data_IF_176077642817
#
_entry.id   IF_176077642817
#
_cell.length_a   1.000
_cell.length_b   1.000
_cell.length_c   1.000
_cell.angle_alpha   90.00
_cell.angle_beta   90.00
_cell.angle_gamma   90.00
#
_symmetry.space_group_name_H-M   'P 1'
#
loop_
_entity.id
_entity.type
_entity.pdbx_description
1 polymer ?
#
# COMPACT_ATOMS: atom_id res chain seq x y z
N UNK A 1 26.16 24.03 20.56
CA UNK A 1 25.01 24.82 19.40
C UNK A 1 24.32 23.66 18.91
N UNK A 2 23.08 23.63 19.41
CA UNK A 2 21.82 22.76 18.79
C UNK A 2 21.74 22.88 17.65
N UNK A 3 21.97 22.65 16.73
CA UNK A 3 21.25 22.44 15.57
C UNK A 3 19.89 21.97 14.91
N UNK A 4 19.15 22.70 15.42
CA UNK A 4 17.19 22.42 15.09
C UNK A 4 17.44 22.11 14.15
N UNK A 5 17.39 20.85 13.12
CA UNK A 5 16.82 20.69 11.95
C UNK A 5 15.46 21.23 11.99
N UNK A 6 15.33 21.67 10.87
CA UNK A 6 13.78 22.70 10.58
C UNK A 6 13.07 21.29 10.14
N UNK A 7 11.50 21.36 10.89
CA UNK A 7 10.91 20.27 9.98
C UNK A 7 10.78 20.47 8.87
N UNK A 8 10.72 19.10 8.04
CA UNK A 8 10.55 19.10 7.14
C UNK A 8 9.47 19.27 6.15
N UNK A 9 9.17 20.81 5.52
CA UNK A 9 7.84 20.59 4.99
C UNK A 9 7.53 19.68 3.94
N UNK A 10 7.00 18.98 4.29
CA UNK A 10 6.28 17.86 3.36
C UNK A 10 5.23 19.03 2.26
N UNK A 11 5.64 19.16 0.72
CA UNK A 11 4.74 19.76 0.14
C UNK A 11 4.07 18.41 -0.97
N UNK A 12 3.06 18.71 -0.57
CA UNK A 12 1.66 17.84 -0.59
C UNK A 12 1.53 17.95 -2.64
N UNK A 13 0.42 16.97 -2.93
CA UNK A 13 0.22 17.35 -4.20
C UNK A 13 -0.73 18.34 -4.50
N UNK A 14 -1.39 18.51 -3.20
CA UNK A 14 -2.56 19.61 -3.24
C UNK A 14 -1.66 21.21 -3.05
N UNK A 15 -0.61 21.18 -2.54
CA UNK A 15 0.08 22.53 -2.18
C UNK A 15 1.02 23.18 -3.93
N UNK A 16 1.63 21.70 -4.88
CA UNK A 16 2.03 22.02 -5.73
C UNK A 16 0.95 21.99 -6.92
N UNK A 17 -0.28 21.48 -6.77
CA UNK A 17 -1.53 21.87 -7.66
C UNK A 17 -1.61 23.31 -7.80
N UNK A 18 -1.77 23.86 -6.36
CA UNK A 18 -2.06 25.17 -6.18
C UNK A 18 -1.42 26.45 -7.07
N UNK A 19 0.12 25.88 -7.00
CA UNK A 19 1.23 26.72 -7.34
C UNK A 19 1.04 26.42 -8.83
N UNK A 20 0.03 26.37 -9.79
CA UNK A 20 0.29 26.06 -10.80
C UNK A 20 1.25 25.80 -12.18
N UNK A 21 1.02 26.38 -13.15
CA UNK A 21 2.18 25.54 -14.30
C UNK A 21 2.55 24.05 -13.97
N UNK A 22 1.55 23.31 -14.23
CA UNK A 22 1.12 21.81 -13.30
C UNK A 22 2.82 21.05 -14.43
N UNK A 23 2.63 21.98 -15.74
CA UNK A 23 4.07 20.47 -16.13
C UNK A 23 5.15 21.18 -16.69
N UNK A 24 5.34 22.57 -16.04
CA UNK A 24 6.88 22.94 -16.21
C UNK A 24 7.96 22.23 -15.57
N UNK A 25 8.98 21.85 -16.40
CA UNK A 25 10.27 21.54 -16.89
C UNK A 25 10.55 20.68 -15.11
N UNK A 26 10.88 19.98 -15.01
CA UNK A 26 11.77 19.64 -13.69
C UNK A 26 10.92 19.78 -12.22
N UNK A 27 9.78 20.26 -12.22
CA UNK A 27 8.47 20.65 -11.07
C UNK A 27 7.25 20.36 -11.54
N UNK A 28 7.06 19.18 -12.58
CA UNK A 28 5.97 18.55 -13.24
C UNK A 28 4.71 17.67 -12.14
N UNK A 29 3.76 17.84 -11.96
CA UNK A 29 2.80 17.81 -11.16
C UNK A 29 2.49 15.87 -10.36
N UNK A 30 3.11 15.64 -11.89
CA UNK A 30 2.87 14.09 -11.71
C UNK A 30 4.18 13.47 -12.47
N UNK A 31 4.44 12.23 -12.28
CA UNK A 31 5.57 12.11 -12.70
C UNK A 31 5.22 11.19 -14.14
N UNK A 32 6.39 11.84 -15.19
CA UNK A 32 5.48 11.82 -16.83
C UNK A 32 6.61 10.57 -16.81
N UNK A 33 7.09 9.57 -16.40
CA UNK A 33 7.41 8.72 -17.06
C UNK A 33 6.75 7.35 -16.10
N UNK A 34 6.47 7.61 -14.82
CA UNK A 34 5.88 6.36 -14.02
C UNK A 34 4.65 7.22 -13.01
N UNK A 35 3.11 7.31 -13.33
CA UNK A 35 2.01 8.23 -12.35
C UNK A 35 2.64 7.16 -10.87
N UNK A 36 2.89 6.50 -10.82
CA UNK A 36 3.12 5.51 -9.42
C UNK A 36 3.98 5.65 -8.63
N UNK A 37 5.24 6.52 -9.21
CA UNK A 37 6.03 6.93 -8.60
C UNK A 37 5.65 8.60 -8.12
N UNK A 38 6.41 8.77 -7.15
CA UNK A 38 6.60 10.35 -6.82
C UNK A 38 7.15 10.98 -8.07
N UNK A 39 6.82 12.30 -8.15
CA UNK A 39 7.49 13.39 -8.79
C UNK A 39 8.47 14.00 -8.09
N UNK A 40 9.84 14.49 -9.09
CA UNK A 40 10.89 15.03 -8.04
C UNK A 40 10.81 15.95 -7.02
N UNK A 41 10.03 16.73 -7.56
CA UNK A 41 9.34 17.57 -6.52
C UNK A 41 8.92 17.23 -4.78
N UNK A 42 8.34 16.09 -5.21
CA UNK A 42 7.52 15.49 -3.70
C UNK A 42 8.99 14.71 -2.42
N UNK A 43 9.09 15.04 -1.24
CA UNK A 43 9.82 15.23 -0.32
C UNK A 43 9.53 13.89 0.30
N UNK A 44 8.27 12.84 -0.03
CA UNK A 44 7.85 11.71 0.93
C UNK A 44 8.42 10.91 -0.02
N UNK A 45 8.02 9.37 0.57
CA UNK A 45 8.13 7.82 -0.25
C UNK A 45 6.96 7.94 -1.43
N UNK A 46 7.48 6.82 -1.83
CA UNK A 46 6.53 6.36 -3.42
C UNK A 46 5.37 6.58 -2.45
N UNK A 47 4.95 5.13 -1.12
CA UNK A 47 3.86 4.72 -0.42
C UNK A 47 3.24 6.24 -0.30
N UNK A 48 3.57 7.43 0.40
CA UNK A 48 3.09 8.85 0.83
C UNK A 48 2.88 9.32 -0.42
N UNK A 49 3.18 9.44 -1.85
CA UNK A 49 2.57 9.65 -2.53
C UNK A 49 1.42 8.96 -3.21
N UNK A 50 1.45 8.06 -3.32
CA UNK A 50 0.27 7.07 -3.70
C UNK A 50 -0.77 7.54 -2.94
N UNK A 51 -0.76 7.85 -1.57
CA UNK A 51 -1.35 7.75 -0.21
C UNK A 51 -2.22 9.25 -0.69
N UNK A 52 -1.38 9.96 -0.83
CA UNK A 52 -1.66 11.67 -1.29
C UNK A 52 -2.55 11.86 -2.35
N UNK A 53 -2.04 11.12 -3.39
CA UNK A 53 -3.39 11.21 -4.86
C UNK A 53 -4.32 10.65 -4.68
N UNK A 54 -4.27 9.26 -4.31
CA UNK A 54 -5.30 8.54 -4.27
C UNK A 54 -6.91 9.10 -3.11
N UNK A 55 -5.39 9.79 -2.00
CA UNK A 55 -6.85 10.85 -1.48
C UNK A 55 -7.53 12.05 -2.36
N UNK A 56 -6.66 12.82 -2.79
CA UNK A 56 -7.09 13.85 -4.06
C UNK A 56 -8.40 13.48 -4.74
N UNK A 57 -8.06 12.01 -5.42
CA UNK A 57 -8.45 11.39 -6.26
C UNK A 57 -10.25 11.01 -5.73
N UNK A 58 -10.39 10.20 -4.74
CA UNK A 58 -11.18 10.24 -3.59
C UNK A 58 -12.02 11.47 -3.72
N UNK A 59 -11.53 12.51 -3.14
CA UNK A 59 -12.43 13.46 -2.54
C UNK A 59 -12.87 14.58 -4.02
N UNK A 60 -11.89 14.57 -4.93
CA UNK A 60 -12.29 15.50 -5.94
C UNK A 60 -11.94 14.69 -7.31
N UNK A 61 -13.10 13.77 -7.77
CA UNK A 61 -12.75 13.06 -8.80
C UNK A 61 -12.93 13.54 -10.17
N UNK A 62 -13.91 14.92 -9.90
CA UNK A 62 -13.68 15.72 -11.13
C UNK A 62 -12.48 16.48 -11.92
N UNK A 63 -12.06 16.88 -10.78
CA UNK A 63 -11.10 17.49 -11.27
C UNK A 63 -9.47 16.99 -11.46
N UNK A 64 -9.70 15.78 -11.07
CA UNK A 64 -8.65 14.69 -11.23
C UNK A 64 -8.68 14.32 -12.56
N UNK A 65 -10.18 13.89 -13.36
CA UNK A 65 -10.52 13.85 -14.59
C UNK A 65 -9.64 14.84 -15.67
N UNK A 66 -9.82 16.10 -14.92
CA UNK A 66 -9.07 16.77 -15.66
C UNK A 66 -7.72 16.74 -16.16
N UNK A 67 -6.72 16.32 -15.01
CA UNK A 67 -5.31 16.60 -14.72
C UNK A 67 -5.06 15.37 -15.32
N UNK A 68 -6.06 14.38 -15.18
CA UNK A 68 -5.34 13.22 -15.64
C UNK A 68 -5.45 13.12 -17.32
N UNK A 69 -6.12 14.09 -17.54
CA UNK A 69 -6.44 14.05 -19.53
C UNK A 69 -5.05 14.84 -20.38
N UNK A 70 -4.95 15.72 -19.26
CA UNK A 70 -3.89 16.31 -19.43
C UNK A 70 -2.76 15.78 -19.34
N UNK A 71 -2.34 15.27 -18.28
CA UNK A 71 -0.89 14.16 -18.16
C UNK A 71 -0.90 13.35 -19.38
N UNK A 72 -1.79 12.39 -19.40
CA UNK A 72 -2.11 11.64 -20.64
C UNK A 72 -1.63 12.19 -22.10
N UNK A 73 -1.76 13.50 -22.29
CA UNK A 73 -1.34 14.33 -23.58
C UNK A 73 0.05 14.12 -23.68
N UNK A 74 0.81 14.52 -22.50
CA UNK A 74 2.04 14.66 -22.60
C UNK A 74 3.12 13.88 -21.40
N UNK A 75 2.37 12.55 -21.43
CA UNK A 75 3.91 11.66 -20.41
C UNK A 75 3.97 10.83 -21.68
N UNK A 76 5.19 10.17 -21.38
CA UNK A 76 5.97 9.72 -22.15
C UNK A 76 5.10 8.12 -22.48
N UNK A 77 4.85 8.42 -24.18
CA UNK A 77 4.26 6.96 -24.66
C UNK A 77 5.22 5.34 -23.90
N UNK A 78 6.37 5.72 -23.56
CA UNK A 78 7.30 4.55 -22.99
C UNK A 78 7.06 4.28 -21.46
N UNK A 79 6.19 5.20 -20.72
CA UNK A 79 6.14 4.56 -19.36
C UNK A 79 5.02 4.28 -18.86
N UNK A 80 4.78 4.59 -17.53
CA UNK A 80 3.92 3.95 -17.15
C UNK A 80 2.98 4.83 -16.61
N UNK A 81 1.74 5.08 -17.73
CA UNK A 81 0.70 6.12 -17.13
C UNK A 81 -0.57 5.52 -16.35
N UNK A 82 -1.17 4.57 -16.59
CA UNK A 82 -2.36 3.93 -15.83
C UNK A 82 -1.61 4.10 -13.98
N UNK A 83 -2.51 4.61 -13.74
CA UNK A 83 -2.41 4.95 -11.78
C UNK A 83 -2.96 3.49 -11.80
N UNK A 84 -2.09 2.59 -10.91
CA UNK A 84 -2.72 1.23 -10.35
C UNK A 84 -3.37 1.73 -9.16
N UNK A 85 -3.38 2.47 -8.43
CA UNK A 85 -3.94 1.94 -6.96
C UNK A 85 -5.53 3.42 -6.93
N UNK A 86 -6.14 2.94 -5.97
CA UNK A 86 -7.36 3.15 -6.10
C UNK A 86 -7.72 3.62 -4.47
N UNK A 87 -8.99 4.38 -4.20
CA UNK A 87 -9.60 4.05 -2.96
C UNK A 87 -11.09 3.79 -3.20
N UNK A 88 -11.33 2.79 -2.00
CA UNK A 88 -12.60 2.36 -2.30
C UNK A 88 -13.75 2.97 -1.69
N UNK A 89 -14.92 2.58 -1.72
CA UNK A 89 -15.93 3.45 -1.08
C UNK A 89 -15.92 3.50 0.19
N UNK A 90 -14.85 2.76 0.86
CA UNK A 90 -14.74 2.71 2.56
C UNK A 90 -13.34 3.67 2.98
N UNK A 91 -12.79 3.92 1.85
CA UNK A 91 -11.74 5.16 1.46
C UNK A 91 -10.15 3.97 1.73
N UNK A 92 -10.12 2.57 1.74
CA UNK A 92 -9.27 2.40 1.71
C UNK A 92 -8.23 2.00 0.65
N UNK A 93 -7.38 2.25 0.41
CA UNK A 93 -6.41 2.23 -0.59
C UNK A 93 -6.30 0.83 -1.35
N UNK A 94 -6.56 0.32 -2.53
CA UNK A 94 -6.32 -0.66 -3.15
C UNK A 94 -5.89 -0.71 -4.06
N UNK A 95 -4.97 -1.92 -4.78
CA UNK A 95 -4.25 -2.08 -6.27
C UNK A 95 -5.48 -2.73 -7.07
N UNK A 96 -5.43 -2.15 -8.34
CA UNK A 96 -6.37 -2.34 -9.49
C UNK A 96 -5.96 -4.02 -10.04
N UNK A 97 -7.09 -4.20 -10.33
CA UNK A 97 -6.82 -6.31 -10.85
C UNK A 97 -6.33 -7.17 -10.17
N UNK A 98 -6.30 -6.92 -8.46
CA UNK A 98 -5.74 -8.03 -7.69
C UNK A 98 -7.05 -8.32 -6.80
N UNK A 99 -7.24 -9.33 -6.61
CA UNK A 99 -7.95 -10.18 -5.58
C UNK A 99 -7.04 -10.50 -4.30
N UNK A 100 -5.95 -10.53 -4.14
CA UNK A 100 -5.27 -10.91 -2.83
C UNK A 100 -5.55 -9.24 -1.86
N UNK A 101 -5.87 -9.42 -1.73
CA UNK A 101 -6.14 -7.71 -0.94
C UNK A 101 -5.70 -8.07 0.78
N UNK A 102 -6.48 -9.28 1.66
CA UNK A 102 -5.54 -9.75 2.87
C UNK A 102 -5.04 -10.77 3.25
N UNK A 103 -3.72 -10.14 3.67
CA UNK A 103 -2.74 -11.94 4.47
C UNK A 103 -3.39 -12.34 5.60
N UNK A 104 -4.19 -13.69 5.17
CA UNK A 104 -4.62 -14.21 6.41
C UNK A 104 -3.90 -15.12 7.37
N UNK A 105 -3.60 -15.02 8.51
CA UNK A 105 -2.98 -15.83 8.94
C UNK A 105 -3.76 -16.73 10.26
N UNK A 106 -3.64 -17.73 10.53
CA UNK A 106 -4.56 -18.52 11.38
C UNK A 106 -3.42 -19.64 11.54
N UNK A 107 -4.07 -20.17 13.02
CA UNK A 107 -3.22 -21.63 13.28
C UNK A 107 -3.17 -22.84 12.68
N UNK A 108 -2.05 -23.75 12.03
CA UNK A 108 -2.02 -24.57 10.71
C UNK A 108 -3.08 -25.55 12.03
N UNK A 109 -2.87 -26.27 13.32
CA UNK A 109 -3.32 -27.46 13.93
C UNK A 109 -3.76 -27.23 14.83
N UNK A 110 -4.20 -26.14 15.29
CA UNK A 110 -4.79 -25.52 16.79
C UNK A 110 -5.21 -23.84 16.27
N UNK A 111 -6.36 -23.53 17.00
CA UNK A 111 -6.57 -22.27 17.02
C UNK A 111 -5.76 -20.84 18.03
N UNK A 112 -4.91 -20.16 17.38
CA UNK A 112 -4.61 -18.74 17.44
C UNK A 112 -5.53 -18.10 18.71
N UNK A 113 -4.61 -17.79 19.87
CA UNK A 113 -5.70 -17.16 20.80
C UNK A 113 -5.71 -15.02 20.47
N UNK A 114 -6.35 -14.84 20.44
CA UNK A 114 -6.91 -13.13 20.79
C UNK A 114 -4.87 -12.46 20.92
N UNK A 115 -4.07 -12.68 21.77
CA UNK A 115 -3.15 -12.51 22.30
C UNK A 115 -2.19 -12.18 21.30
N UNK A 116 -2.13 -13.44 21.33
CA UNK A 116 -1.02 -14.23 19.57
C UNK A 116 -1.52 -13.09 18.40
N UNK A 117 -2.60 -13.30 17.97
CA UNK A 117 -2.73 -12.55 16.76
C UNK A 117 -2.58 -11.20 16.98
N UNK A 118 -3.47 -10.48 18.09
CA UNK A 118 -3.06 -9.10 18.19
C UNK A 118 -1.53 -8.62 18.08
N UNK A 119 -0.66 -9.85 18.91
CA UNK A 119 0.93 -9.32 18.63
C UNK A 119 1.34 -9.49 17.33
N UNK A 120 1.08 -10.84 16.48
CA UNK A 120 1.48 -10.71 15.30
C UNK A 120 0.90 -8.83 14.72
N UNK A 121 -0.23 -8.95 14.66
CA UNK A 121 -0.91 -7.64 13.62
C UNK A 121 0.07 -6.37 14.16
N UNK A 122 0.28 -6.29 15.62
CA UNK A 122 1.14 -5.31 16.09
C UNK A 122 2.72 -5.25 15.08
N UNK A 123 3.56 -6.44 15.54
CA UNK A 123 4.60 -6.60 14.72
C UNK A 123 4.58 -6.19 13.06
N UNK A 124 4.06 -6.88 12.83
CA UNK A 124 3.45 -6.77 11.28
C UNK A 124 3.91 -5.18 10.89
N UNK A 125 2.51 -4.54 11.67
CA UNK A 125 2.22 -2.89 11.29
C UNK A 125 3.46 -2.20 11.81
N UNK A 126 4.34 -2.42 12.68
CA UNK A 126 5.56 -1.35 12.95
C UNK A 126 6.45 -1.82 11.76
N UNK A 127 6.36 -2.70 10.96
CA UNK A 127 6.86 -3.10 9.97
C UNK A 127 6.49 -2.51 7.85
N UNK A 128 5.33 -2.38 8.69
CA UNK A 128 4.24 -1.61 7.24
C UNK A 128 5.06 -1.05 5.88
N UNK A 129 5.92 -0.04 6.04
CA UNK A 129 6.12 0.52 4.95
C UNK A 129 6.92 -0.61 4.21
N UNK A 130 7.84 -1.45 4.88
CA UNK A 130 8.61 -2.34 4.38
C UNK A 130 7.38 -4.03 3.23
N UNK A 131 6.56 -3.89 4.52
CA UNK A 131 5.25 -4.62 4.19
C UNK A 131 5.15 -4.56 3.09
N UNK A 132 4.89 -3.04 2.68
CA UNK A 132 3.86 -2.47 1.59
C UNK A 132 5.10 -2.38 0.57
N UNK A 133 6.08 -2.46 0.03
CA UNK A 133 7.19 -2.43 -0.74
C UNK A 133 7.19 -3.98 -1.24
N UNK A 134 7.61 -4.77 0.17
CA UNK A 134 7.08 -6.14 -0.41
C UNK A 134 6.11 -6.92 -1.14
N UNK A 135 4.89 -6.73 -0.48
CA UNK A 135 3.65 -6.73 -1.27
C UNK A 135 3.73 -6.31 -2.72
N UNK A 136 4.08 -5.09 -3.36
CA UNK A 136 3.66 -4.83 -4.64
C UNK A 136 5.10 -5.58 -5.18
N UNK A 137 6.15 -6.09 -4.68
CA UNK A 137 6.97 -7.33 -5.75
C UNK A 137 6.32 -8.21 -5.50
N UNK A 138 5.56 -8.87 -4.59
CA UNK A 138 5.06 -9.82 -4.45
C UNK A 138 3.91 -9.77 -5.77
N UNK A 139 3.54 -9.13 -5.74
CA UNK A 139 2.12 -9.07 -6.63
C UNK A 139 2.46 -9.30 -7.85
N UNK A 140 3.92 -8.85 -8.47
CA UNK A 140 4.69 -8.73 -10.08
C UNK A 140 4.88 -9.89 -10.23
N UNK A 141 5.04 -11.34 -8.98
CA UNK A 141 5.83 -12.32 -8.94
C UNK A 141 5.04 -13.31 -9.20
N UNK A 142 5.73 -14.06 -10.30
CA UNK A 142 5.37 -15.79 -10.94
C UNK A 142 5.07 -16.65 -9.88
N UNK A 143 4.04 -17.57 -10.17
CA UNK A 143 3.60 -18.60 -8.85
C UNK A 143 5.01 -19.25 -8.30
N UNK A 144 6.09 -19.42 -8.36
CA UNK A 144 7.10 -20.28 -8.07
C UNK A 144 7.41 -19.19 -6.75
N UNK A 145 7.89 -17.58 -7.35
CA UNK A 145 8.47 -16.94 -5.97
C UNK A 145 7.13 -16.48 -5.25
N UNK A 146 6.00 -16.32 -5.49
CA UNK A 146 5.02 -16.24 -4.47
C UNK A 146 4.80 -17.14 -3.66
N UNK A 147 5.00 -18.34 -3.43
CA UNK A 147 5.12 -19.53 -3.37
C UNK A 147 6.42 -19.37 -1.59
N UNK A 148 7.48 -18.98 -2.35
CA UNK A 148 8.50 -18.62 -1.68
C UNK A 148 8.71 -17.39 -0.59
N UNK A 149 7.74 -16.78 -1.10
CA UNK A 149 7.49 -15.46 -0.30
C UNK A 149 6.57 -15.49 0.47
N UNK A 150 5.41 -16.59 0.34
CA UNK A 150 4.83 -17.15 1.62
C UNK A 150 5.27 -17.77 2.40
N UNK A 151 6.14 -18.68 2.15
CA UNK A 151 7.03 -19.31 3.11
C UNK A 151 7.91 -18.70 4.07
N UNK A 152 8.30 -17.54 3.52
CA UNK A 152 9.16 -16.57 4.29
C UNK A 152 8.81 -15.74 4.94
N UNK A 153 7.73 -15.05 4.75
CA UNK A 153 6.39 -14.98 6.17
C UNK A 153 6.02 -16.00 7.05
N UNK A 154 5.61 -17.34 6.62
CA UNK A 154 5.46 -18.13 7.44
C UNK A 154 6.68 -18.65 8.24
N UNK A 155 7.48 -18.42 7.96
CA UNK A 155 8.54 -18.56 8.73
C UNK A 155 8.51 -17.77 9.54
N UNK A 156 8.93 -16.55 9.60
CA UNK A 156 9.40 -15.25 9.95
C UNK A 156 8.09 -15.10 11.05
N UNK A 157 6.82 -15.41 10.73
CA UNK A 157 5.63 -15.66 11.59
C UNK A 157 5.68 -16.67 12.69
N UNK A 158 6.14 -17.78 12.61
CA UNK A 158 5.94 -18.89 13.34
C UNK A 158 7.20 -18.94 14.32
N UNK A 159 8.57 -18.07 13.93
CA UNK A 159 9.44 -17.57 14.59
C UNK A 159 9.20 -16.61 16.00
N UNK A 160 8.38 -15.56 15.54
CA UNK A 160 7.81 -14.94 16.23
C UNK A 160 7.13 -15.29 17.30
N UNK A 161 6.23 -16.40 17.38
CA UNK A 161 5.12 -16.95 17.91
C UNK A 161 5.38 -18.62 18.70
N UNK A 162 6.42 -19.03 18.12
CA UNK A 162 6.54 -20.23 18.18
C UNK A 162 5.70 -21.27 18.09
N UNK A 163 4.82 -20.87 16.80
CA UNK A 163 3.82 -22.23 16.63
C UNK A 163 3.77 -21.79 15.21
N UNK A 164 2.97 -23.43 14.98
CA UNK A 164 2.61 -23.35 13.37
C UNK A 164 1.62 -22.56 12.75
N UNK A 165 1.98 -21.95 11.84
CA UNK A 165 0.76 -21.06 10.78
C UNK A 165 0.35 -21.31 9.87
N UNK A 166 -0.38 -20.75 9.20
CA UNK A 166 -1.36 -21.38 7.80
C UNK A 166 -1.41 -19.72 7.45
N UNK A 167 -0.10 -19.30 5.99
CA UNK A 167 -0.53 -18.14 5.77
C UNK A 167 -1.30 -18.21 4.14
N UNK A 168 -2.30 -17.57 4.05
CA UNK A 168 -2.99 -17.20 2.95
C UNK A 168 -3.38 -15.79 2.16
N UNK A 169 -3.55 -15.21 0.70
CA UNK A 169 -4.58 -14.35 0.76
C UNK A 169 -5.83 -14.46 0.13
N UNK A 170 -6.51 -13.36 0.80
CA UNK A 170 -7.74 -13.82 0.43
C UNK A 170 -8.41 -12.45 -0.43
N UNK A 171 -9.99 -12.34 -0.64
CA UNK A 171 -10.28 -11.20 -1.41
C UNK A 171 -11.07 -10.38 -0.41
N UNK A 172 -11.82 -11.25 0.58
CA UNK A 172 -12.96 -10.47 1.84
C UNK A 172 -12.80 -10.68 2.86
N UNK A 173 -13.22 -10.74 3.88
CA UNK A 173 -13.27 -11.21 5.37
C UNK A 173 -14.89 -12.00 5.31
N UNK A 174 -15.39 -12.42 4.24
CA UNK A 174 -16.70 -13.20 4.26
C UNK A 174 -15.69 -14.44 4.00
N UNK A 175 -14.82 -15.15 4.50
CA UNK A 175 -14.13 -16.64 4.30
C UNK A 175 -13.81 -16.78 6.09
N UNK A 176 -14.18 -15.59 6.26
CA UNK A 176 -13.98 -16.03 8.36
C UNK A 176 -15.66 -16.83 8.43
N UNK A 177 -15.26 -17.56 10.14
CA UNK A 177 -16.45 -17.95 10.56
C UNK A 177 -16.80 -17.49 11.87
N UNK A 178 -15.90 -16.43 12.59
CA UNK A 178 -15.91 -15.21 13.41
C UNK A 178 -15.54 -15.81 14.53
N UNK A 179 -14.66 -16.89 14.70
CA UNK A 179 -14.36 -17.36 15.65
C UNK A 179 -13.20 -16.76 16.42
N UNK A 180 -12.73 -15.57 16.32
CA UNK A 180 -11.79 -15.06 16.72
C UNK A 180 -10.01 -15.61 16.93
N UNK A 181 -9.83 -16.13 16.00
CA UNK A 181 -8.69 -17.62 15.57
C UNK A 181 -7.78 -16.85 14.88
N UNK A 182 -8.17 -16.01 13.65
CA UNK A 182 -7.55 -15.44 12.74
C UNK A 182 -7.76 -14.21 12.50
N UNK A 183 -6.43 -13.63 12.09
CA UNK A 183 -6.01 -12.72 11.63
C UNK A 183 -5.90 -12.45 10.28
N UNK A 184 -6.41 -10.98 9.59
CA UNK A 184 -6.29 -10.55 8.50
C UNK A 184 -5.66 -9.14 8.20
N UNK A 185 -4.85 -9.36 7.66
CA UNK A 185 -3.15 -8.03 7.42
C UNK A 185 -3.83 -7.11 6.38
N UNK A 186 -4.53 -6.33 6.38
CA UNK A 186 -4.27 -5.17 4.81
C UNK A 186 -3.27 -4.93 4.71
N UNK A 187 -2.05 -4.96 3.88
CA UNK A 187 -0.63 -4.91 3.45
C UNK A 187 -0.55 -3.58 2.54
N UNK A 188 -1.77 -2.98 2.38
CA UNK A 188 -1.80 -1.74 1.53
C UNK A 188 -2.07 -0.33 2.57
N UNK A 189 -3.01 -1.17 3.95
CA UNK A 189 -3.73 -0.04 4.87
C UNK A 189 -2.97 0.01 5.88
N UNK A 190 -1.90 -0.65 6.03
CA UNK A 190 -1.26 -1.05 7.81
C UNK A 190 -2.23 -1.48 8.46
N UNK A 191 -2.84 -2.00 8.40
CA UNK A 191 -3.82 -2.12 9.15
C UNK A 191 -4.55 -4.35 9.56
N UNK A 192 -4.84 -4.16 10.86
CA UNK A 192 -4.94 -5.25 10.46
C UNK A 192 -6.80 -6.06 11.41
N UNK A 193 -7.22 -6.84 11.20
CA UNK A 193 -8.96 -7.37 11.69
C UNK A 193 -8.42 -8.85 13.00
N UNK A 194 -8.98 -9.26 13.68
CA UNK A 194 -8.82 -10.02 14.18
C UNK A 194 -10.66 -10.94 14.10
N UNK A 195 -10.74 -11.64 13.23
CA UNK A 195 -12.15 -12.49 13.11
C UNK A 195 -12.09 -13.49 13.77
#
# INVERSE_FOLDING_TARGET
>A
MNSKTEPIIHVSFMDRLVKGRLWEKGNELLNLQNINQRPIYYLGTDKEWIEDITTFIFLNPLAWNEIYMEYLQIASGNGDSELKFYRNEEGYLRLTKTSQIYLKIAGQSEPLSYTILNSIGQTLSEQGEELFYSYLKYIGMKARDKRLWIAHMTTRIETLIAKHVTITFTASLDESDFTRDELYFDLLNVSYIIL
#
